data_IF_502210320209
#
_entry.id   IF_502210320209
#
_cell.length_a   1.000
_cell.length_b   1.000
_cell.length_c   1.000
_cell.angle_alpha   90.00
_cell.angle_beta   90.00
_cell.angle_gamma   90.00
#
_symmetry.space_group_name_H-M   'P 1'
#
loop_
_entity.id
_entity.type
_entity.pdbx_description
1 polymer ?
#
# COMPACT_ATOMS: atom_id res chain seq x y z
N UNK A 1 21.72 14.93 -13.30
CA UNK A 1 20.89 13.94 -13.88
C UNK A 1 20.38 12.46 -12.78
N UNK A 2 19.27 12.68 -12.41
CA UNK A 2 18.92 12.15 -11.27
C UNK A 2 18.33 10.42 -11.87
N UNK A 3 19.34 9.07 -11.33
CA UNK A 3 18.96 7.97 -11.69
C UNK A 3 18.70 7.34 -10.06
N UNK A 4 17.29 7.07 -9.76
CA UNK A 4 16.72 6.74 -8.62
C UNK A 4 16.53 5.12 -9.03
N UNK A 5 16.72 4.42 -8.12
CA UNK A 5 16.27 3.13 -7.98
C UNK A 5 15.74 2.81 -6.53
N UNK A 6 14.59 1.63 -6.75
CA UNK A 6 14.15 1.50 -5.16
C UNK A 6 13.79 -0.38 -5.75
N UNK A 7 13.67 -0.51 -4.13
CA UNK A 7 13.51 -1.97 -4.13
C UNK A 7 12.52 -2.70 -3.40
N UNK A 8 11.50 -3.54 -3.76
CA UNK A 8 10.43 -3.15 -3.65
C UNK A 8 9.85 -5.01 -2.99
N UNK A 9 9.68 -5.35 -1.83
CA UNK A 9 9.45 -6.56 -1.73
C UNK A 9 7.57 -6.90 -2.34
N UNK A 10 7.41 -7.81 -3.44
CA UNK A 10 6.21 -8.48 -4.08
C UNK A 10 5.27 -9.00 -2.97
N UNK A 11 4.08 -9.43 -3.49
CA UNK A 11 3.29 -9.86 -2.20
C UNK A 11 3.50 -11.07 -1.81
N UNK A 12 4.38 -12.02 -3.11
CA UNK A 12 4.95 -13.46 -3.13
C UNK A 12 6.10 -13.46 -2.00
N UNK A 13 7.04 -11.97 -1.84
CA UNK A 13 8.01 -12.17 -1.12
C UNK A 13 9.35 -12.01 -2.25
N UNK A 14 9.18 -12.13 -3.74
CA UNK A 14 9.74 -11.91 -4.68
C UNK A 14 10.31 -10.05 -4.36
N UNK A 15 11.41 -10.06 -4.65
CA UNK A 15 12.10 -8.64 -4.89
C UNK A 15 12.35 -7.92 -6.34
N UNK A 16 11.50 -7.06 -6.08
CA UNK A 16 11.37 -5.94 -7.81
C UNK A 16 12.76 -4.54 -7.56
N UNK A 17 13.19 -4.46 -8.03
CA UNK A 17 14.26 -3.47 -8.86
C UNK A 17 13.73 -2.37 -9.98
N UNK A 18 12.80 -1.36 -8.99
CA UNK A 18 12.05 -0.51 -9.77
C UNK A 18 13.51 0.68 -9.96
N UNK A 19 13.43 1.38 -11.41
CA UNK A 19 14.62 2.19 -11.39
C UNK A 19 14.19 3.24 -12.38
N UNK A 20 14.11 4.62 -12.10
CA UNK A 20 13.79 5.50 -13.06
C UNK A 20 14.80 6.57 -13.31
N UNK A 21 14.87 6.90 -14.61
CA UNK A 21 15.40 8.03 -15.30
C UNK A 21 14.57 9.17 -15.37
N UNK A 22 15.17 10.39 -15.23
CA UNK A 22 14.70 11.23 -15.58
C UNK A 22 15.45 12.44 -15.99
N UNK A 23 15.67 12.55 -17.36
CA UNK A 23 16.53 13.53 -17.85
C UNK A 23 16.80 15.03 -17.31
N UNK A 24 17.56 15.66 -16.72
CA UNK A 24 17.93 16.89 -16.28
C UNK A 24 17.46 18.17 -17.42
N UNK A 25 17.80 17.67 -18.96
CA UNK A 25 17.73 18.87 -20.02
C UNK A 25 16.49 18.47 -20.91
N UNK A 26 16.35 17.30 -20.95
CA UNK A 26 15.18 16.62 -22.10
C UNK A 26 14.03 16.28 -21.69
N UNK A 27 14.17 16.29 -20.14
CA UNK A 27 13.03 15.76 -19.26
C UNK A 27 12.24 14.47 -19.65
N UNK A 28 13.04 13.48 -20.72
CA UNK A 28 12.58 11.86 -20.87
C UNK A 28 12.69 11.25 -20.04
N UNK A 29 11.79 10.56 -19.29
CA UNK A 29 11.63 9.11 -18.40
C UNK A 29 12.15 8.05 -19.40
N UNK A 30 12.36 7.38 -18.06
CA UNK A 30 12.47 6.00 -18.35
C UNK A 30 12.39 5.03 -16.97
N UNK A 31 11.34 4.54 -17.12
CA UNK A 31 11.08 3.59 -15.88
C UNK A 31 11.33 2.39 -16.07
N UNK A 32 11.62 1.33 -15.33
CA UNK A 32 12.56 0.14 -15.17
C UNK A 32 12.60 -0.79 -14.34
N UNK A 33 11.78 -2.01 -14.38
CA UNK A 33 12.22 -3.27 -13.38
C UNK A 33 13.18 -4.06 -14.00
N UNK A 34 14.04 -4.56 -12.97
CA UNK A 34 14.64 -5.70 -12.69
C UNK A 34 15.70 -5.16 -14.76
N UNK A 35 16.04 -4.31 -14.78
CA UNK A 35 17.02 -3.78 -16.45
C UNK A 35 15.83 -3.78 -16.83
N UNK A 36 14.40 -4.10 -17.42
CA UNK A 36 13.88 -4.15 -18.62
C UNK A 36 12.88 -2.83 -18.23
N UNK A 37 12.60 -2.21 -19.23
CA UNK A 37 12.34 -0.91 -19.86
C UNK A 37 10.33 -1.55 -19.57
N UNK A 38 9.50 -0.83 -18.42
CA UNK A 38 8.14 -0.96 -18.43
C UNK A 38 7.60 0.17 -19.07
N UNK A 39 8.14 1.89 -18.99
CA UNK A 39 7.30 2.50 -19.69
C UNK A 39 8.35 3.72 -20.48
N UNK A 40 8.15 3.96 -21.44
CA UNK A 40 8.88 5.31 -21.78
C UNK A 40 8.13 6.84 -21.96
N UNK A 41 8.22 7.91 -21.71
CA UNK A 41 8.11 9.45 -21.72
C UNK A 41 8.49 10.48 -22.07
N UNK A 42 8.24 11.06 -22.70
CA UNK A 42 9.40 12.35 -23.69
C UNK A 42 8.37 13.68 -22.78
N UNK A 43 9.43 14.74 -22.73
CA UNK A 43 9.52 15.94 -22.64
C UNK A 43 8.49 16.09 -20.95
N UNK A 44 8.65 14.89 -20.25
CA UNK A 44 7.82 15.31 -18.82
C UNK A 44 8.50 16.52 -17.13
N UNK A 45 7.83 17.34 -18.21
CA UNK A 45 8.12 18.77 -17.27
C UNK A 45 7.55 18.97 -16.10
N UNK A 46 6.36 18.62 -15.60
CA UNK A 46 5.13 18.33 -14.97
C UNK A 46 5.51 17.40 -13.88
N UNK A 47 4.51 17.19 -12.56
CA UNK A 47 4.37 16.18 -11.72
C UNK A 47 3.62 14.93 -12.54
N UNK A 48 4.33 13.70 -12.40
CA UNK A 48 3.50 12.88 -13.12
C UNK A 48 3.72 11.54 -12.38
N UNK A 49 2.40 10.85 -12.32
CA UNK A 49 2.75 9.52 -11.28
C UNK A 49 2.66 8.29 -12.21
N UNK A 50 3.44 7.13 -12.20
CA UNK A 50 3.54 5.94 -13.17
C UNK A 50 2.97 5.01 -12.46
N UNK A 51 1.70 4.05 -12.59
CA UNK A 51 1.50 2.88 -12.11
C UNK A 51 2.18 1.59 -12.51
N UNK A 52 2.77 0.72 -12.15
CA UNK A 52 3.25 -0.62 -12.59
C UNK A 52 3.13 -1.81 -11.47
N UNK A 53 2.27 -3.04 -12.25
CA UNK A 53 1.63 -3.93 -11.42
C UNK A 53 3.37 -4.84 -11.48
N UNK A 54 4.08 -5.25 -9.78
CA UNK A 54 4.49 -6.04 -9.09
C UNK A 54 4.24 -7.32 -8.46
N UNK A 55 4.16 -7.89 -9.27
CA UNK A 55 3.32 -9.26 -9.11
C UNK A 55 1.50 -8.87 -9.02
N UNK A 56 1.09 -8.78 -7.67
CA UNK A 56 0.06 -8.67 -6.73
C UNK A 56 -0.38 -7.02 -6.18
N UNK A 57 1.02 -6.39 -6.42
CA UNK A 57 1.06 -5.00 -5.55
C UNK A 57 1.10 -4.09 -7.09
N UNK A 58 0.24 -3.38 -7.08
CA UNK A 58 0.30 -2.13 -7.80
C UNK A 58 1.16 -1.18 -6.39
N UNK A 59 2.55 -0.75 -7.54
CA UNK A 59 3.42 0.26 -7.07
C UNK A 59 3.21 1.41 -8.07
N UNK A 60 3.05 2.87 -7.25
CA UNK A 60 3.52 3.86 -8.04
C UNK A 60 5.01 4.57 -7.97
N UNK A 61 5.46 5.38 -9.00
CA UNK A 61 6.30 5.84 -9.05
C UNK A 61 6.24 7.80 -9.64
N UNK A 62 6.20 8.33 -8.56
CA UNK A 62 5.74 9.25 -8.68
C UNK A 62 6.87 10.59 -9.23
N UNK A 63 6.95 11.24 -9.69
CA UNK A 63 7.93 12.81 -10.11
C UNK A 63 6.86 13.77 -9.69
N UNK A 64 7.29 14.46 -8.57
CA UNK A 64 6.75 15.61 -8.16
C UNK A 64 7.29 16.74 -8.30
N UNK A 65 7.01 17.85 -9.54
CA UNK A 65 7.72 19.19 -9.49
C UNK A 65 7.42 20.20 -8.55
N UNK A 66 8.49 20.43 -7.84
CA UNK A 66 8.40 21.44 -6.59
C UNK A 66 8.88 22.94 -6.97
N UNK A 67 9.11 22.81 -8.27
CA UNK A 67 9.47 24.14 -8.66
C UNK A 67 10.22 24.66 -9.37
N UNK A 68 10.45 25.69 -10.17
CA UNK A 68 11.73 25.51 -11.58
C UNK A 68 11.90 24.35 -12.07
N UNK A 69 13.29 24.12 -11.70
CA UNK A 69 13.92 22.72 -12.47
C UNK A 69 14.11 21.55 -11.07
N UNK A 70 13.25 21.46 -10.08
CA UNK A 70 13.50 21.03 -8.75
C UNK A 70 12.44 20.08 -8.95
N UNK A 71 12.58 18.86 -8.73
CA UNK A 71 11.91 17.45 -8.50
C UNK A 71 12.02 16.93 -8.09
N UNK A 72 11.14 15.88 -7.16
CA UNK A 72 11.30 15.04 -5.72
C UNK A 72 10.77 13.71 -6.72
N UNK A 73 11.38 12.45 -6.32
CA UNK A 73 11.05 11.39 -6.70
C UNK A 73 10.49 10.35 -5.24
N UNK A 74 9.59 9.56 -5.80
CA UNK A 74 9.05 8.93 -4.99
C UNK A 74 8.23 7.92 -5.18
N UNK A 75 8.51 6.56 -4.63
CA UNK A 75 8.22 5.25 -4.59
C UNK A 75 7.37 4.70 -3.54
N UNK A 76 6.52 3.95 -4.36
CA UNK A 76 5.25 3.23 -2.84
C UNK A 76 4.23 2.66 -3.42
N UNK A 77 4.08 1.47 -2.78
CA UNK A 77 3.15 0.49 -3.05
C UNK A 77 1.79 0.81 -2.74
N UNK A 78 0.67 1.21 -3.31
CA UNK A 78 -0.40 1.66 -3.53
C UNK A 78 -1.48 1.08 -2.92
N UNK A 79 -1.66 1.22 -1.56
CA UNK A 79 -3.03 -0.31 -0.56
C UNK A 79 -4.08 0.56 -0.52
N UNK A 80 -4.47 1.44 -1.28
CA UNK A 80 -5.74 2.43 -1.73
C UNK A 80 -6.73 1.91 -2.64
N UNK A 81 -6.05 2.15 -3.82
CA UNK A 81 -6.37 1.84 -5.35
C UNK A 81 -7.13 0.23 -5.24
N UNK A 82 -8.11 0.27 -5.74
CA UNK A 82 -9.45 -1.03 -6.18
C UNK A 82 -8.86 -1.98 -6.57
N UNK A 83 -7.56 -2.91 -6.19
CA UNK A 83 -6.93 -3.62 -6.83
C UNK A 83 -7.84 -4.80 -5.97
N UNK A 84 -7.77 -6.39 -7.17
CA UNK A 84 -7.94 -7.26 -6.48
C UNK A 84 -7.52 -7.61 -5.07
N UNK A 85 -5.65 -8.12 -4.99
CA UNK A 85 -5.35 -8.15 -3.69
C UNK A 85 -5.14 -6.48 -2.71
N UNK A 86 -5.71 -5.62 -3.30
CA UNK A 86 -6.02 -4.34 -1.74
C UNK A 86 -7.76 -4.73 -1.67
N UNK A 87 -8.30 -5.57 -2.49
CA UNK A 87 -9.92 -5.55 -1.57
C UNK A 87 -9.68 -7.16 -0.64
N UNK A 88 -9.16 -7.96 -1.65
CA UNK A 88 -8.81 -8.96 -0.63
C UNK A 88 -8.40 -8.70 1.11
N UNK A 89 -7.41 -8.21 0.93
CA UNK A 89 -6.56 -7.44 2.11
C UNK A 89 -7.78 -6.19 2.72
N UNK A 90 -8.27 -5.72 2.71
CA UNK A 90 -9.66 -5.12 3.33
C UNK A 90 -10.96 -5.70 3.70
N UNK A 91 -11.52 -6.99 3.22
CA UNK A 91 -11.98 -8.05 3.33
C UNK A 91 -11.82 -8.62 4.72
N UNK A 92 -10.30 -9.24 4.73
CA UNK A 92 -9.64 -9.90 5.59
C UNK A 92 -10.12 -9.32 7.04
N UNK A 93 -9.55 -8.22 7.16
CA UNK A 93 -9.22 -6.86 8.12
C UNK A 93 -10.62 -6.59 8.39
N UNK A 94 -11.80 -6.25 8.05
CA UNK A 94 -13.25 -5.86 7.80
C UNK A 94 -13.49 -7.32 8.66
N UNK A 95 -13.31 -8.71 8.17
CA UNK A 95 -13.74 -10.14 8.79
C UNK A 95 -13.11 -10.36 10.08
N UNK A 96 -11.90 -10.15 10.47
CA UNK A 96 -11.54 -10.47 11.42
C UNK A 96 -11.70 -8.98 12.43
N UNK A 97 -11.85 -8.11 12.26
CA UNK A 97 -12.97 -6.72 13.40
C UNK A 97 -14.46 -7.25 14.02
N UNK A 98 -14.91 -7.81 12.57
CA UNK A 98 -16.41 -8.45 12.78
C UNK A 98 -16.30 -9.27 13.64
N UNK A 99 -15.14 -10.11 14.02
CA UNK A 99 -14.88 -12.03 14.17
C UNK A 99 -14.53 -11.11 15.97
N UNK A 100 -13.83 -10.15 16.17
CA UNK A 100 -13.05 -9.57 17.47
C UNK A 100 -14.46 -9.04 18.43
N UNK A 101 -15.12 -8.35 17.52
CA UNK A 101 -16.49 -7.25 18.17
C UNK A 101 -17.52 -8.57 18.86
N UNK A 102 -17.54 -9.37 18.03
CA UNK A 102 -18.70 -10.73 17.82
C UNK A 102 -18.24 -11.36 19.57
N UNK A 103 -16.72 -11.30 19.53
CA UNK A 103 -16.14 -11.99 20.67
C UNK A 103 -16.06 -11.03 21.85
N UNK A 104 -16.13 -10.16 21.56
CA UNK A 104 -15.86 -9.21 22.98
C UNK A 104 -17.29 -9.23 23.70
N UNK A 105 -18.77 -9.46 22.50
CA UNK A 105 -19.98 -9.15 23.25
C UNK A 105 -20.49 -10.17 23.77
N UNK A 106 -19.65 -11.37 23.27
CA UNK A 106 -20.10 -13.01 23.96
C UNK A 106 -19.59 -13.06 25.36
N UNK A 107 -17.94 -12.52 25.03
CA UNK A 107 -17.14 -12.25 26.85
C UNK A 107 -18.09 -11.47 27.95
N UNK A 108 -18.19 -10.50 27.06
CA UNK A 108 -18.93 -9.10 28.19
C UNK A 108 -20.52 -10.17 27.99
N UNK A 109 -21.11 -10.67 27.51
CA UNK A 109 -22.19 -11.40 27.92
C UNK A 109 -22.51 -12.54 29.37
N UNK A 110 -21.13 -13.42 29.11
CA UNK A 110 -20.66 -14.28 29.95
C UNK A 110 -20.22 -13.74 31.15
N UNK A 111 -19.92 -12.61 31.24
CA UNK A 111 -19.59 -12.13 32.64
C UNK A 111 -20.60 -11.52 33.31
N UNK A 112 -21.54 -11.19 32.66
CA UNK A 112 -22.52 -10.40 33.07
C UNK A 112 -23.60 -11.50 33.75
N UNK A 113 -23.51 -12.58 33.38
CA UNK A 113 -24.54 -13.76 33.28
C UNK A 113 -23.76 -14.61 34.48
N UNK A 114 -22.12 -14.65 34.64
CA UNK A 114 -22.05 -15.11 36.26
C UNK A 114 -21.85 -14.14 37.13
N UNK A 115 -21.87 -12.50 36.63
CA UNK A 115 -22.29 -11.94 37.98
C UNK A 115 -23.58 -11.76 38.74
N UNK A 116 -23.85 -12.18 37.72
CA UNK A 116 -25.73 -12.15 38.11
C UNK A 116 -26.01 -13.50 38.86
N UNK A 117 -25.84 -14.31 38.71
CA UNK A 117 -25.80 -15.81 39.45
C UNK A 117 -24.77 -15.25 40.96
N UNK A 118 -23.41 -14.77 40.90
CA UNK A 118 -22.85 -14.37 42.06
C UNK A 118 -23.86 -13.76 43.22
N UNK A 119 -24.64 -12.68 42.49
CA UNK A 119 -25.18 -11.67 43.26
C UNK A 119 -26.85 -12.75 43.46
N UNK A 120 -27.13 -13.24 42.70
CA UNK A 120 -28.65 -14.44 43.31
C UNK A 120 -28.04 -15.30 44.63
N UNK A 121 -27.28 -15.60 44.35
CA UNK A 121 -25.91 -16.40 45.84
C UNK A 121 -26.10 -15.97 46.89
N UNK A 122 -25.38 -14.69 46.74
CA UNK A 122 -25.24 -13.86 47.95
C UNK A 122 -26.46 -13.60 49.19
N UNK A 123 -27.17 -12.63 48.17
CA UNK A 123 -28.68 -12.67 48.42
C UNK A 123 -29.93 -13.28 48.48
N UNK A 124 -30.11 -14.38 48.32
CA UNK A 124 -31.08 -15.20 48.30
C UNK A 124 -30.42 -16.47 49.17
#
# INVERSE_FOLDING_TARGET
MPQYSWNITGHQGESYKLGLFHGDKTHHVVLHCNDRVVQIDFEVRESKTYSVFLDQELCEVSIDHTGGNHYDYTCRINHEAKTPLNQWRKSHRDSQSRMERVRMLVAGGVVLIVFAFLLSSYFG
#
